data_IF_243613146590
#
_entry.id   IF_243613146590
#
_cell.length_a   1.000
_cell.length_b   1.000
_cell.length_c   1.000
_cell.angle_alpha   90.00
_cell.angle_beta   90.00
_cell.angle_gamma   90.00
#
_symmetry.space_group_name_H-M   'P 1'
#
loop_
_entity.id
_entity.type
_entity.pdbx_description
1 polymer ?
2 non-polymer ?
3 non-polymer ?
4 water ?
#
# COMPACT_ATOMS: atom_id res chain seq x y z
N UNK A 40 11.92 -24.81 0.30
CA UNK A 40 12.63 -23.97 1.30
C UNK A 40 11.83 -23.92 2.59
N UNK A 41 12.50 -24.23 3.70
CA UNK A 41 11.89 -24.07 5.01
C UNK A 41 12.09 -22.60 5.37
N UNK A 42 11.02 -21.95 5.82
CA UNK A 42 11.02 -20.52 6.15
C UNK A 42 10.86 -20.30 7.65
N UNK A 43 11.82 -19.60 8.25
CA UNK A 43 11.86 -19.42 9.69
C UNK A 43 11.95 -17.93 9.98
N UNK A 44 11.04 -17.38 10.78
CA UNK A 44 11.25 -15.99 11.19
C UNK A 44 11.91 -15.81 12.54
N UNK A 45 12.77 -14.80 12.63
CA UNK A 45 13.44 -14.51 13.87
C UNK A 45 12.74 -13.27 14.43
N UNK A 46 12.12 -13.44 15.58
CA UNK A 46 11.28 -12.40 16.16
C UNK A 46 11.88 -11.97 17.48
N UNK A 47 11.61 -10.73 17.89
CA UNK A 47 12.13 -10.28 19.16
C UNK A 47 11.97 -8.77 19.28
N UNK A 48 12.30 -8.26 20.45
CA UNK A 48 12.11 -6.83 20.69
C UNK A 48 13.26 -6.08 20.01
N UNK A 49 13.17 -4.77 19.98
CA UNK A 49 14.20 -3.93 19.35
C UNK A 49 15.50 -4.13 20.13
N UNK A 50 16.59 -4.37 19.42
CA UNK A 50 17.89 -4.67 20.02
C UNK A 50 18.01 -5.91 20.87
N UNK A 51 17.06 -6.84 20.79
CA UNK A 51 17.22 -8.19 21.30
C UNK A 51 18.53 -8.85 20.88
N UNK A 52 19.01 -8.50 19.69
CA UNK A 52 20.13 -9.24 19.09
C UNK A 52 19.83 -10.05 17.85
N UNK A 53 18.77 -9.71 17.11
CA UNK A 53 18.42 -10.49 15.93
C UNK A 53 19.46 -10.36 14.77
N UNK A 54 19.92 -9.15 14.45
CA UNK A 54 20.93 -9.00 13.38
C UNK A 54 22.20 -9.75 13.74
N UNK A 55 22.63 -9.58 15.00
CA UNK A 55 23.81 -10.29 15.53
C UNK A 55 23.69 -11.81 15.39
N UNK A 56 22.49 -12.33 15.66
CA UNK A 56 22.25 -13.75 15.70
C UNK A 56 22.27 -14.33 14.30
N UNK A 57 21.57 -13.65 13.41
CA UNK A 57 21.38 -14.10 12.05
C UNK A 57 22.71 -14.03 11.27
N UNK A 58 23.54 -13.04 11.60
CA UNK A 58 24.89 -12.96 11.06
C UNK A 58 25.74 -14.20 11.37
N UNK A 59 25.54 -14.77 12.55
CA UNK A 59 26.24 -15.98 12.99
C UNK A 59 25.68 -17.19 12.27
N UNK A 60 24.37 -17.18 12.05
CA UNK A 60 23.67 -18.21 11.28
C UNK A 60 24.09 -18.25 9.82
N UNK A 61 24.04 -17.10 9.14
CA UNK A 61 24.56 -16.94 7.78
C UNK A 61 25.74 -17.85 7.48
N UNK A 62 26.78 -17.68 8.32
CA UNK A 62 28.13 -18.27 8.16
C UNK A 62 28.25 -19.73 8.54
N UNK A 63 27.27 -20.23 9.28
CA UNK A 63 27.29 -21.61 9.74
C UNK A 63 27.11 -22.65 8.65
N UNK A 64 26.40 -22.30 7.58
CA UNK A 64 26.00 -23.29 6.58
C UNK A 64 25.75 -22.65 5.21
N UNK A 65 26.20 -23.37 4.17
CA UNK A 65 25.97 -22.96 2.79
C UNK A 65 24.49 -23.06 2.41
N UNK A 66 23.74 -23.87 3.19
CA UNK A 66 22.31 -24.13 2.98
C UNK A 66 21.37 -23.13 3.67
N UNK A 67 21.89 -22.15 4.40
CA UNK A 67 21.06 -21.16 5.09
C UNK A 67 21.35 -19.72 4.68
N UNK A 68 20.36 -19.03 4.10
CA UNK A 68 20.50 -17.58 3.84
C UNK A 68 19.58 -16.79 4.78
N UNK A 69 19.78 -15.47 4.80
CA UNK A 69 19.02 -14.58 5.68
C UNK A 69 18.39 -13.47 4.88
N UNK A 70 17.15 -13.15 5.22
CA UNK A 70 16.51 -11.96 4.69
C UNK A 70 16.45 -10.93 5.81
N UNK A 71 17.41 -10.00 5.84
CA UNK A 71 17.39 -8.96 6.88
C UNK A 71 16.23 -7.97 6.79
N UNK A 72 15.84 -7.40 7.92
CA UNK A 72 14.95 -6.26 7.93
C UNK A 72 15.64 -5.25 7.07
N UNK A 73 14.92 -4.63 6.11
CA UNK A 73 15.59 -3.65 5.24
C UNK A 73 15.73 -2.27 5.89
N UNK A 74 16.37 -2.19 7.05
CA UNK A 74 16.44 -0.93 7.83
C UNK A 74 17.18 0.23 7.10
N UNK A 75 18.19 -0.12 6.30
CA UNK A 75 18.93 0.86 5.51
C UNK A 75 18.04 1.61 4.53
N UNK A 76 17.05 0.91 3.96
CA UNK A 76 16.04 1.58 3.12
C UNK A 76 15.12 2.51 3.91
N UNK A 77 14.77 2.12 5.14
CA UNK A 77 13.93 2.95 6.00
C UNK A 77 14.61 4.23 6.50
N UNK A 78 15.93 4.20 6.67
CA UNK A 78 16.70 5.42 7.08
C UNK A 78 17.08 6.33 5.90
N UNK A 79 16.90 5.86 4.68
CA UNK A 79 17.18 6.65 3.47
C UNK A 79 16.27 6.21 2.34
N UNK A 80 15.13 6.86 2.26
CA UNK A 80 14.09 6.44 1.36
C UNK A 80 14.43 6.84 -0.08
N UNK A 96 21.11 11.72 1.37
CA UNK A 96 20.14 12.39 0.51
C UNK A 96 18.69 12.27 1.02
N UNK A 97 18.09 11.09 0.83
CA UNK A 97 16.65 10.88 1.09
C UNK A 97 16.12 11.13 2.51
N UNK A 98 14.79 11.07 2.64
CA UNK A 98 14.13 11.14 3.92
C UNK A 98 14.41 9.90 4.78
N UNK A 99 14.60 10.12 6.06
CA UNK A 99 14.78 9.03 6.99
C UNK A 99 13.41 8.74 7.57
N UNK A 100 12.66 7.78 7.04
CA UNK A 100 11.29 7.66 7.55
C UNK A 100 11.26 6.99 8.95
N UNK A 101 12.27 6.18 9.21
CA UNK A 101 12.42 5.57 10.55
C UNK A 101 12.52 6.69 11.55
N UNK A 102 13.36 7.65 11.24
CA UNK A 102 13.49 8.83 12.10
C UNK A 102 12.23 9.68 12.24
N UNK A 103 11.51 9.88 11.13
CA UNK A 103 10.29 10.71 11.15
C UNK A 103 9.25 10.03 12.02
N UNK A 104 9.25 8.71 11.97
CA UNK A 104 8.29 8.01 12.77
C UNK A 104 8.55 8.16 14.26
N UNK A 105 9.83 8.08 14.66
CA UNK A 105 10.23 8.23 16.06
C UNK A 105 10.04 9.68 16.57
N UNK A 106 10.34 10.68 15.74
CA UNK A 106 10.14 12.08 16.16
C UNK A 106 8.71 12.55 16.27
N UNK A 107 7.82 11.98 15.47
CA UNK A 107 6.42 12.41 15.43
C UNK A 107 5.51 11.27 15.00
N UNK A 108 5.35 10.25 15.86
CA UNK A 108 4.62 9.04 15.55
C UNK A 108 3.16 9.29 15.18
N UNK A 109 2.57 10.34 15.70
CA UNK A 109 1.17 10.67 15.35
C UNK A 109 1.01 11.11 13.86
N UNK A 110 2.05 11.77 13.36
CA UNK A 110 2.13 12.19 11.96
C UNK A 110 2.64 11.10 11.02
N UNK A 111 3.67 10.36 11.41
CA UNK A 111 4.37 9.56 10.44
C UNK A 111 4.26 8.06 10.56
N UNK A 112 3.55 7.56 11.58
CA UNK A 112 3.48 6.08 11.86
C UNK A 112 2.92 5.25 10.76
N UNK A 113 1.81 5.73 10.21
CA UNK A 113 1.11 4.97 9.18
C UNK A 113 1.98 4.86 7.93
N UNK A 114 2.67 5.93 7.59
CA UNK A 114 3.49 6.04 6.37
C UNK A 114 4.65 5.06 6.55
N UNK A 115 5.26 5.10 7.73
CA UNK A 115 6.34 4.16 8.02
C UNK A 115 5.86 2.72 7.97
N UNK A 116 4.75 2.44 8.67
CA UNK A 116 4.25 1.08 8.81
C UNK A 116 3.90 0.44 7.49
N UNK A 117 3.23 1.22 6.65
CA UNK A 117 2.92 0.92 5.26
C UNK A 117 4.11 0.50 4.42
N UNK A 118 5.10 1.37 4.47
CA UNK A 118 6.36 1.13 3.82
C UNK A 118 7.18 0.05 4.44
N UNK A 119 7.23 -0.05 5.79
CA UNK A 119 8.00 -1.14 6.38
C UNK A 119 7.44 -2.49 5.88
N UNK A 120 6.12 -2.60 5.86
CA UNK A 120 5.45 -3.85 5.54
C UNK A 120 5.69 -4.26 4.09
N UNK A 121 5.41 -3.34 3.18
CA UNK A 121 5.78 -3.42 1.76
C UNK A 121 7.23 -3.86 1.59
N UNK A 122 8.15 -3.18 2.26
CA UNK A 122 9.56 -3.54 2.13
C UNK A 122 9.90 -4.96 2.62
N UNK A 123 9.19 -5.45 3.64
CA UNK A 123 9.42 -6.82 4.11
C UNK A 123 8.98 -7.84 3.08
N UNK A 124 7.79 -7.63 2.53
CA UNK A 124 7.22 -8.59 1.59
C UNK A 124 8.06 -8.70 0.29
N UNK A 125 8.47 -7.55 -0.24
CA UNK A 125 9.41 -7.45 -1.36
C UNK A 125 10.66 -8.22 -1.08
N UNK A 126 11.33 -7.92 0.03
CA UNK A 126 12.57 -8.64 0.36
C UNK A 126 12.38 -10.14 0.45
N UNK A 127 11.31 -10.55 1.13
CA UNK A 127 11.08 -11.96 1.39
C UNK A 127 10.66 -12.68 0.13
N UNK A 128 9.79 -12.08 -0.67
CA UNK A 128 9.44 -12.61 -2.01
C UNK A 128 10.64 -12.72 -2.93
N UNK A 129 11.44 -11.65 -2.99
CA UNK A 129 12.70 -11.68 -3.72
C UNK A 129 13.71 -12.76 -3.25
N UNK A 130 13.74 -13.08 -1.96
CA UNK A 130 14.71 -14.07 -1.51
C UNK A 130 14.36 -15.50 -1.87
N UNK A 131 13.09 -15.76 -2.14
CA UNK A 131 12.66 -17.11 -2.55
C UNK A 131 13.33 -17.58 -3.84
N UNK A 132 14.04 -16.68 -4.54
CA UNK A 132 14.78 -16.97 -5.79
C UNK A 132 16.02 -16.11 -5.96
N UNK A 140 19.30 -29.28 2.10
CA UNK A 140 18.37 -28.82 3.15
C UNK A 140 18.33 -27.29 3.26
N UNK A 141 17.62 -26.62 2.32
CA UNK A 141 17.64 -25.15 2.30
C UNK A 141 16.73 -24.53 3.34
N UNK A 142 17.27 -23.62 4.15
CA UNK A 142 16.50 -22.84 5.14
C UNK A 142 16.67 -21.36 4.83
N UNK A 143 15.61 -20.60 5.03
CA UNK A 143 15.65 -19.18 4.83
C UNK A 143 15.19 -18.52 6.12
N UNK A 144 16.07 -17.76 6.76
CA UNK A 144 15.70 -17.07 8.00
C UNK A 144 15.24 -15.65 7.74
N UNK A 145 13.98 -15.35 8.09
CA UNK A 145 13.44 -14.02 7.86
C UNK A 145 13.69 -13.23 9.10
N UNK A 146 14.25 -12.04 8.98
CA UNK A 146 14.35 -11.23 10.15
C UNK A 146 13.03 -10.46 10.33
N UNK A 147 12.23 -10.91 11.29
CA UNK A 147 10.83 -10.45 11.43
C UNK A 147 9.96 -10.85 10.24
N UNK A 148 8.71 -10.40 10.26
CA UNK A 148 7.67 -11.03 9.44
C UNK A 148 6.49 -10.08 9.31
N UNK A 149 5.61 -10.41 8.39
CA UNK A 149 4.37 -9.64 8.19
C UNK A 149 3.46 -9.73 9.42
N UNK A 150 3.60 -10.82 10.18
CA UNK A 150 2.87 -10.99 11.43
C UNK A 150 3.30 -10.03 12.49
N UNK A 151 4.59 -9.93 12.75
CA UNK A 151 4.99 -8.95 13.77
C UNK A 151 4.79 -7.52 13.29
N UNK A 152 4.90 -7.30 11.98
CA UNK A 152 4.56 -5.99 11.40
C UNK A 152 3.18 -5.54 11.91
N UNK A 153 2.18 -6.41 11.76
CA UNK A 153 0.83 -6.03 12.16
C UNK A 153 0.52 -6.23 13.65
N UNK A 154 0.81 -7.43 14.14
CA UNK A 154 0.31 -7.79 15.46
C UNK A 154 1.16 -7.30 16.61
N UNK A 155 2.42 -6.97 16.34
CA UNK A 155 3.29 -6.37 17.35
C UNK A 155 3.34 -4.87 17.15
N UNK A 156 3.85 -4.43 16.01
CA UNK A 156 4.16 -3.02 15.84
C UNK A 156 2.98 -2.13 15.48
N UNK A 157 2.33 -2.44 14.37
CA UNK A 157 1.14 -1.68 13.94
C UNK A 157 0.03 -1.69 15.01
N UNK A 158 -0.28 -2.85 15.58
CA UNK A 158 -1.27 -2.87 16.69
C UNK A 158 -0.92 -1.88 17.81
N UNK A 159 0.35 -1.89 18.21
CA UNK A 159 0.81 -1.05 19.29
C UNK A 159 0.72 0.42 18.92
N UNK A 160 0.97 0.75 17.66
CA UNK A 160 0.81 2.16 17.27
C UNK A 160 -0.63 2.67 17.40
N UNK A 161 -1.59 1.81 17.06
CA UNK A 161 -3.02 2.13 17.17
C UNK A 161 -3.47 2.23 18.62
N UNK A 162 -3.16 1.22 19.43
CA UNK A 162 -3.47 1.27 20.86
C UNK A 162 -2.89 2.55 21.48
N UNK A 163 -1.70 2.95 21.03
CA UNK A 163 -1.01 4.16 21.51
C UNK A 163 -1.57 5.47 20.99
N UNK A 164 -2.57 5.38 20.12
CA UNK A 164 -3.09 6.56 19.44
C UNK A 164 -2.03 7.19 18.50
N UNK A 165 -1.04 6.43 18.04
CA UNK A 165 -0.13 6.97 17.01
C UNK A 165 -0.75 6.84 15.63
N UNK A 166 -1.59 5.83 15.44
CA UNK A 166 -2.46 5.78 14.27
C UNK A 166 -3.88 6.06 14.80
N UNK A 167 -4.70 6.77 14.02
CA UNK A 167 -6.10 6.89 14.36
C UNK A 167 -6.88 5.77 13.71
N UNK A 168 -8.21 5.79 13.82
CA UNK A 168 -9.02 4.64 13.44
C UNK A 168 -8.94 4.49 11.95
N UNK A 169 -8.91 5.61 11.26
CA UNK A 169 -8.87 5.62 9.81
C UNK A 169 -7.56 4.99 9.30
N UNK A 170 -6.42 5.45 9.83
CA UNK A 170 -5.13 4.92 9.43
C UNK A 170 -5.06 3.43 9.72
N UNK A 171 -5.56 3.04 10.87
CA UNK A 171 -5.52 1.64 11.26
C UNK A 171 -6.43 0.77 10.42
N UNK A 172 -7.57 1.30 9.99
CA UNK A 172 -8.46 0.51 9.12
C UNK A 172 -7.77 0.32 7.80
N UNK A 173 -7.13 1.37 7.30
CA UNK A 173 -6.53 1.35 5.98
C UNK A 173 -5.36 0.40 5.97
N UNK A 174 -4.59 0.41 7.06
CA UNK A 174 -3.46 -0.50 7.19
C UNK A 174 -3.93 -1.97 7.20
N UNK A 175 -4.95 -2.26 7.98
CA UNK A 175 -5.39 -3.66 8.08
C UNK A 175 -5.95 -4.15 6.77
N UNK A 176 -6.68 -3.28 6.09
CA UNK A 176 -7.28 -3.61 4.81
C UNK A 176 -6.18 -4.00 3.85
N UNK A 177 -5.17 -3.16 3.77
CA UNK A 177 -4.00 -3.45 3.00
C UNK A 177 -3.30 -4.75 3.41
N UNK A 178 -3.09 -4.95 4.70
CA UNK A 178 -2.37 -6.13 5.19
C UNK A 178 -3.13 -7.42 4.88
N UNK A 179 -4.45 -7.38 5.09
CA UNK A 179 -5.39 -8.47 4.82
C UNK A 179 -5.16 -8.90 3.41
N UNK A 180 -5.15 -7.92 2.52
CA UNK A 180 -5.10 -8.16 1.11
C UNK A 180 -3.75 -8.72 0.64
N UNK A 181 -2.66 -8.09 1.06
CA UNK A 181 -1.34 -8.64 0.82
C UNK A 181 -1.25 -10.08 1.25
N UNK A 182 -1.77 -10.38 2.43
CA UNK A 182 -1.72 -11.72 2.98
C UNK A 182 -2.52 -12.71 2.15
N UNK A 183 -3.68 -12.31 1.67
CA UNK A 183 -4.41 -13.16 0.73
C UNK A 183 -3.55 -13.53 -0.48
N UNK A 184 -2.99 -12.52 -1.14
CA UNK A 184 -2.21 -12.72 -2.37
C UNK A 184 -0.89 -13.45 -2.12
N UNK A 185 -0.18 -13.10 -1.05
CA UNK A 185 1.17 -13.62 -0.86
C UNK A 185 1.36 -14.53 0.35
N UNK A 186 0.26 -14.83 1.02
CA UNK A 186 0.24 -15.65 2.24
C UNK A 186 0.76 -17.05 2.08
N UNK A 187 0.37 -17.72 1.01
CA UNK A 187 0.84 -19.06 0.73
C UNK A 187 2.35 -19.12 0.59
N UNK A 188 2.93 -18.12 -0.05
CA UNK A 188 4.36 -18.18 -0.35
C UNK A 188 5.25 -17.76 0.83
N UNK A 189 4.81 -16.77 1.60
CA UNK A 189 5.54 -16.35 2.79
C UNK A 189 5.15 -17.11 4.06
N UNK A 190 4.56 -18.29 3.88
CA UNK A 190 4.11 -19.16 4.97
C UNK A 190 5.30 -19.68 5.78
N UNK A 191 5.31 -19.36 7.07
CA UNK A 191 6.40 -19.75 7.94
C UNK A 191 6.33 -21.20 8.42
N UNK A 192 7.47 -21.88 8.41
CA UNK A 192 7.58 -23.21 9.00
C UNK A 192 7.90 -23.19 10.49
N UNK A 193 8.43 -22.09 10.98
CA UNK A 193 8.76 -21.97 12.40
C UNK A 193 9.10 -20.56 12.80
N UNK A 194 9.18 -20.33 14.11
CA UNK A 194 9.56 -19.03 14.62
C UNK A 194 10.67 -19.21 15.64
N UNK A 195 11.75 -18.47 15.48
CA UNK A 195 12.76 -18.39 16.51
C UNK A 195 12.52 -17.11 17.28
N UNK A 196 12.23 -17.25 18.55
CA UNK A 196 12.00 -16.08 19.38
C UNK A 196 13.22 -15.78 20.27
N UNK A 197 13.88 -14.65 19.99
CA UNK A 197 14.99 -14.15 20.81
C UNK A 197 14.39 -13.25 21.90
N UNK A 198 14.37 -13.77 23.12
CA UNK A 198 13.67 -13.14 24.23
C UNK A 198 14.69 -12.44 25.13
N UNK A 199 14.54 -11.12 25.30
CA UNK A 199 15.36 -10.37 26.21
C UNK A 199 14.48 -9.34 26.97
N UNK A 200 14.78 -9.12 28.24
CA UNK A 200 13.95 -8.24 29.04
C UNK A 200 13.98 -6.85 28.39
N UNK A 201 12.91 -6.07 28.57
CA UNK A 201 12.92 -4.70 28.10
C UNK A 201 14.16 -3.89 28.48
N UNK A 202 14.72 -4.17 29.66
CA UNK A 202 15.81 -3.38 30.23
C UNK A 202 17.07 -3.74 29.46
N UNK A 203 17.26 -5.00 29.16
CA UNK A 203 18.36 -5.47 28.32
C UNK A 203 18.36 -4.85 26.91
N UNK A 204 17.17 -4.83 26.28
CA UNK A 204 16.95 -4.26 24.94
C UNK A 204 17.24 -2.78 25.04
N UNK A 205 16.82 -2.17 26.14
CA UNK A 205 17.11 -0.71 26.30
C UNK A 205 18.60 -0.37 26.33
N UNK A 206 19.36 -1.15 27.09
CA UNK A 206 20.83 -1.06 27.10
C UNK A 206 21.46 -1.35 25.72
N UNK A 207 21.01 -2.39 25.04
CA UNK A 207 21.47 -2.68 23.67
C UNK A 207 21.17 -1.58 22.60
N UNK A 208 20.05 -0.86 22.75
CA UNK A 208 19.77 0.35 21.98
C UNK A 208 20.86 1.42 22.15
N UNK A 209 21.38 1.58 23.37
CA UNK A 209 22.44 2.56 23.61
C UNK A 209 23.82 2.06 23.33
N UNK A 210 24.01 0.75 23.28
CA UNK A 210 25.24 0.25 22.72
C UNK A 210 25.27 0.56 21.23
N UNK A 211 24.39 -0.11 20.48
CA UNK A 211 24.28 0.09 19.03
C UNK A 211 24.33 1.56 18.60
N UNK A 212 23.62 2.38 19.35
CA UNK A 212 23.66 3.85 19.24
C UNK A 212 22.98 4.48 18.01
N UNK A 213 21.98 3.82 17.41
CA UNK A 213 21.22 4.50 16.33
C UNK A 213 20.64 5.82 16.82
N UNK A 214 20.77 6.85 15.98
CA UNK A 214 20.34 8.23 16.34
C UNK A 214 18.82 8.34 16.47
N UNK A 215 18.15 7.57 15.62
CA UNK A 215 16.69 7.55 15.55
C UNK A 215 16.07 6.99 16.84
N UNK A 216 16.79 6.05 17.47
CA UNK A 216 16.22 5.26 18.55
C UNK A 216 16.52 5.78 19.94
N UNK A 217 17.30 6.85 20.04
CA UNK A 217 17.72 7.38 21.32
C UNK A 217 16.61 7.93 22.24
N UNK A 218 15.50 8.40 21.68
CA UNK A 218 14.41 8.86 22.56
C UNK A 218 13.52 7.77 23.14
N UNK A 219 13.75 6.51 22.76
CA UNK A 219 12.74 5.45 22.95
C UNK A 219 12.51 5.20 24.45
N UNK A 220 11.26 5.41 24.91
CA UNK A 220 10.87 5.12 26.29
C UNK A 220 10.91 3.64 26.64
N UNK A 221 11.28 3.32 27.87
CA UNK A 221 11.26 1.92 28.31
C UNK A 221 9.83 1.37 28.20
N UNK A 222 8.82 2.21 28.43
CA UNK A 222 7.41 1.79 28.31
C UNK A 222 7.07 1.25 26.92
N UNK A 223 7.69 1.86 25.90
CA UNK A 223 7.49 1.39 24.54
C UNK A 223 8.00 -0.01 24.40
N UNK A 224 9.21 -0.25 24.90
CA UNK A 224 9.84 -1.58 24.78
C UNK A 224 9.05 -2.65 25.55
N UNK A 225 8.51 -2.24 26.67
CA UNK A 225 7.71 -3.12 27.51
C UNK A 225 6.44 -3.53 26.78
N UNK A 226 5.78 -2.56 26.15
CA UNK A 226 4.60 -2.87 25.32
C UNK A 226 5.00 -3.90 24.28
N UNK A 227 6.10 -3.64 23.57
CA UNK A 227 6.45 -4.58 22.47
C UNK A 227 6.75 -5.99 22.98
N UNK A 228 7.51 -6.06 24.06
CA UNK A 228 7.84 -7.29 24.78
C UNK A 228 6.60 -8.15 25.20
N UNK A 229 5.65 -7.49 25.82
CA UNK A 229 4.40 -8.10 26.23
C UNK A 229 3.67 -8.66 25.03
N UNK A 230 3.58 -7.89 23.95
CA UNK A 230 3.00 -8.46 22.74
C UNK A 230 3.75 -9.68 22.24
N UNK A 231 5.09 -9.67 22.22
CA UNK A 231 5.86 -10.90 21.91
C UNK A 231 5.57 -12.14 22.81
N UNK A 232 5.64 -11.89 24.12
CA UNK A 232 5.33 -12.88 25.14
C UNK A 232 3.92 -13.44 24.91
N UNK A 233 2.91 -12.57 24.85
CA UNK A 233 1.54 -13.09 24.59
C UNK A 233 1.37 -13.83 23.29
N UNK A 234 2.06 -13.42 22.23
CA UNK A 234 1.96 -14.13 20.95
C UNK A 234 2.75 -15.42 20.93
N UNK A 235 4.02 -15.34 21.32
CA UNK A 235 4.97 -16.41 21.13
C UNK A 235 5.12 -17.34 22.32
N UNK A 236 4.85 -16.83 23.52
CA UNK A 236 5.07 -17.61 24.74
C UNK A 236 3.73 -18.01 25.37
N UNK A 237 2.90 -17.03 25.73
CA UNK A 237 1.60 -17.33 26.35
C UNK A 237 0.61 -17.93 25.36
N UNK A 238 0.84 -17.66 24.07
CA UNK A 238 -0.01 -18.12 22.97
C UNK A 238 -1.47 -17.69 23.16
N UNK A 239 -1.65 -16.44 23.62
CA UNK A 239 -2.97 -15.82 23.77
C UNK A 239 -2.91 -14.42 23.16
N UNK A 250 1.98 -22.73 14.93
CA UNK A 250 3.35 -22.67 14.36
C UNK A 250 4.41 -23.04 15.41
N UNK A 251 5.35 -23.94 15.06
CA UNK A 251 6.45 -24.33 15.94
C UNK A 251 7.38 -23.17 16.27
N UNK A 252 7.50 -22.89 17.57
CA UNK A 252 8.30 -21.79 18.09
C UNK A 252 9.41 -22.33 19.02
N UNK A 253 10.66 -21.99 18.71
CA UNK A 253 11.82 -22.20 19.61
C UNK A 253 12.08 -20.89 20.38
N UNK A 254 12.14 -20.94 21.70
CA UNK A 254 12.47 -19.72 22.44
C UNK A 254 13.88 -19.77 23.04
N UNK A 255 14.70 -18.80 22.64
CA UNK A 255 16.07 -18.71 23.10
C UNK A 255 16.24 -17.50 24.04
N UNK A 256 16.83 -17.71 25.23
CA UNK A 256 17.10 -16.63 26.18
C UNK A 256 18.39 -15.89 25.77
N UNK A 257 18.27 -14.60 25.47
CA UNK A 257 19.41 -13.84 24.96
C UNK A 257 19.76 -12.65 25.83
N UNK A 258 19.37 -12.74 27.09
CA UNK A 258 19.81 -11.78 28.10
C UNK A 258 21.30 -11.61 28.34
N UNK A 259 22.05 -12.69 28.29
CA UNK A 259 23.50 -12.58 28.45
C UNK A 259 24.15 -12.39 27.07
N UNK A 260 25.15 -11.51 26.95
CA UNK A 260 25.91 -11.34 25.70
C UNK A 260 26.14 -12.73 25.02
N UNK A 261 25.84 -12.89 23.73
CA UNK A 261 26.06 -14.21 23.08
C UNK A 261 27.03 -14.18 21.92
N UNK A 262 27.59 -12.99 21.66
CA UNK A 262 28.40 -12.74 20.48
C UNK A 262 29.55 -13.71 20.35
N UNK A 263 29.98 -14.28 21.47
CA UNK A 263 30.98 -15.35 21.45
C UNK A 263 30.45 -16.66 22.05
N UNK A 264 29.59 -16.53 23.05
CA UNK A 264 29.03 -17.68 23.72
C UNK A 264 27.74 -18.08 23.02
N UNK A 265 27.86 -18.58 21.80
CA UNK A 265 26.69 -18.88 20.98
C UNK A 265 26.51 -20.35 20.58
N UNK A 266 27.43 -21.21 21.00
CA UNK A 266 27.47 -22.60 20.56
C UNK A 266 26.21 -23.40 20.94
N UNK A 267 25.68 -23.13 22.14
CA UNK A 267 24.50 -23.83 22.62
C UNK A 267 23.27 -23.44 21.80
N UNK A 268 23.16 -22.15 21.48
CA UNK A 268 22.01 -21.61 20.76
C UNK A 268 21.90 -22.26 19.39
N UNK A 269 23.04 -22.37 18.71
CA UNK A 269 23.13 -22.99 17.38
C UNK A 269 22.71 -24.46 17.36
N UNK A 270 23.11 -25.22 18.38
CA UNK A 270 22.72 -26.62 18.50
C UNK A 270 21.21 -26.70 18.70
N UNK A 271 20.69 -25.76 19.50
CA UNK A 271 19.26 -25.69 19.78
C UNK A 271 18.52 -25.34 18.49
N UNK A 272 19.05 -24.36 17.75
CA UNK A 272 18.57 -24.01 16.41
C UNK A 272 18.60 -25.24 15.46
N UNK A 273 19.76 -25.89 15.34
CA UNK A 273 19.92 -27.11 14.54
C UNK A 273 18.93 -28.21 14.93
N UNK A 274 18.66 -28.35 16.22
CA UNK A 274 17.77 -29.38 16.75
C UNK A 274 16.30 -29.04 16.49
N UNK A 275 15.99 -27.74 16.50
CA UNK A 275 14.66 -27.21 16.19
C UNK A 275 14.33 -27.48 14.73
N UNK A 276 15.28 -27.17 13.86
CA UNK A 276 15.08 -27.32 12.41
C UNK A 276 14.75 -28.74 11.99
N UNK A 277 15.23 -29.70 12.78
CA UNK A 277 15.07 -31.12 12.46
C UNK A 277 13.70 -31.67 12.92
N UNK A 278 13.06 -30.96 13.85
CA UNK A 278 11.70 -31.32 14.29
C UNK A 278 10.71 -30.95 13.20
N UNK A 279 11.00 -29.85 12.50
CA UNK A 279 10.23 -29.44 11.34
C UNK A 279 10.49 -30.39 10.15
N UNK B 40 -11.93 -10.20 -22.90
CA UNK B 40 -12.34 -8.95 -22.16
C UNK B 40 -11.41 -7.81 -22.53
N UNK B 41 -11.95 -6.83 -23.27
CA UNK B 41 -11.28 -5.58 -23.56
C UNK B 41 -11.42 -4.68 -22.33
N UNK B 42 -10.35 -4.01 -21.95
CA UNK B 42 -10.36 -3.17 -20.77
C UNK B 42 -10.10 -1.74 -21.20
N UNK B 43 -11.04 -0.86 -20.84
CA UNK B 43 -11.04 0.49 -21.34
C UNK B 43 -11.15 1.37 -20.10
N UNK B 44 -10.25 2.33 -19.88
CA UNK B 44 -10.53 3.23 -18.74
C UNK B 44 -11.15 4.54 -19.20
N UNK B 45 -11.94 5.18 -18.32
CA UNK B 45 -12.59 6.40 -18.63
C UNK B 45 -11.83 7.39 -17.77
N UNK B 46 -11.24 8.37 -18.42
CA UNK B 46 -10.44 9.38 -17.72
C UNK B 46 -11.07 10.75 -17.86
N UNK B 47 -10.89 11.60 -16.84
CA UNK B 47 -11.18 12.98 -17.05
C UNK B 47 -11.11 13.75 -15.76
N UNK B 48 -11.34 15.05 -15.86
CA UNK B 48 -11.29 15.83 -14.64
C UNK B 48 -12.45 15.51 -13.64
N UNK B 49 -12.34 16.04 -12.43
CA UNK B 49 -13.34 15.93 -11.37
C UNK B 49 -14.64 16.51 -11.90
N UNK B 50 -15.66 15.67 -11.91
CA UNK B 50 -16.99 16.06 -12.34
C UNK B 50 -17.18 16.39 -13.83
N UNK B 51 -16.38 15.72 -14.65
CA UNK B 51 -16.51 15.74 -16.09
C UNK B 51 -17.70 14.89 -16.54
N UNK B 52 -18.10 13.95 -15.72
CA UNK B 52 -19.27 13.15 -16.08
C UNK B 52 -19.04 11.68 -16.28
N UNK B 53 -17.91 11.17 -15.76
CA UNK B 53 -17.55 9.72 -15.82
C UNK B 53 -18.59 8.76 -15.19
N UNK B 54 -19.02 9.05 -13.98
CA UNK B 54 -20.11 8.29 -13.32
C UNK B 54 -21.34 8.28 -14.18
N UNK B 55 -21.75 9.44 -14.66
CA UNK B 55 -22.92 9.57 -15.52
C UNK B 55 -22.71 8.75 -16.78
N UNK B 56 -21.53 8.91 -17.37
CA UNK B 56 -21.22 8.26 -18.61
C UNK B 56 -21.21 6.74 -18.45
N UNK B 57 -20.46 6.25 -17.48
CA UNK B 57 -20.40 4.83 -17.09
C UNK B 57 -21.76 4.19 -16.76
N UNK B 58 -22.65 4.93 -16.12
CA UNK B 58 -24.03 4.46 -15.85
C UNK B 58 -24.85 4.22 -17.12
N UNK B 59 -24.65 5.09 -18.10
CA UNK B 59 -25.23 4.92 -19.41
C UNK B 59 -24.67 3.70 -20.14
N UNK B 60 -23.35 3.56 -20.23
CA UNK B 60 -22.75 2.42 -20.94
C UNK B 60 -23.16 1.06 -20.33
N UNK B 61 -23.19 1.00 -19.00
CA UNK B 61 -23.65 -0.17 -18.27
C UNK B 61 -24.97 -0.77 -18.85
N UNK B 62 -25.92 0.12 -19.15
CA UNK B 62 -27.30 -0.26 -19.51
C UNK B 62 -27.54 -0.52 -20.99
N UNK B 63 -26.60 -0.13 -21.83
CA UNK B 63 -26.78 -0.19 -23.27
C UNK B 63 -26.56 -1.57 -23.83
N UNK B 64 -25.81 -2.39 -23.09
CA UNK B 64 -25.40 -3.71 -23.59
C UNK B 64 -25.10 -4.71 -22.49
N UNK B 65 -25.50 -5.96 -22.72
CA UNK B 65 -25.22 -7.05 -21.78
C UNK B 65 -23.72 -7.39 -21.69
N UNK B 66 -22.98 -7.19 -22.78
CA UNK B 66 -21.55 -7.42 -22.80
C UNK B 66 -20.70 -6.27 -22.25
N UNK B 67 -21.33 -5.22 -21.74
CA UNK B 67 -20.61 -4.02 -21.24
C UNK B 67 -20.83 -3.85 -19.73
N UNK B 68 -19.76 -4.01 -18.94
CA UNK B 68 -19.88 -3.86 -17.50
C UNK B 68 -18.93 -2.76 -17.05
N UNK B 69 -19.19 -2.17 -15.90
CA UNK B 69 -18.37 -1.07 -15.43
C UNK B 69 -17.74 -1.37 -14.07
N UNK B 70 -16.60 -0.69 -13.78
CA UNK B 70 -15.97 -0.77 -12.45
C UNK B 70 -15.91 0.66 -11.95
N UNK B 71 -16.87 1.08 -11.13
CA UNK B 71 -16.87 2.48 -10.70
C UNK B 71 -15.74 2.81 -9.73
N UNK B 72 -15.42 4.10 -9.60
CA UNK B 72 -14.53 4.53 -8.55
C UNK B 72 -15.14 4.22 -7.20
N UNK B 73 -14.35 3.64 -6.26
CA UNK B 73 -14.96 3.40 -4.94
C UNK B 73 -15.09 4.62 -4.00
N UNK B 74 -15.75 5.68 -4.45
CA UNK B 74 -15.85 6.91 -3.65
C UNK B 74 -16.73 6.71 -2.38
N UNK B 75 -17.64 5.75 -2.44
CA UNK B 75 -18.37 5.30 -1.27
C UNK B 75 -17.42 4.81 -0.17
N UNK B 76 -16.42 4.01 -0.55
CA UNK B 76 -15.44 3.48 0.42
C UNK B 76 -14.56 4.58 0.97
N UNK B 77 -14.13 5.49 0.11
CA UNK B 77 -13.25 6.58 0.51
C UNK B 77 -13.97 7.55 1.41
N UNK B 78 -15.28 7.58 1.28
CA UNK B 78 -16.11 8.47 2.08
C UNK B 78 -16.40 7.89 3.48
N UNK B 79 -16.30 6.58 3.62
CA UNK B 79 -16.55 5.93 4.90
C UNK B 79 -15.64 4.73 4.96
N UNK B 80 -14.47 4.94 5.53
CA UNK B 80 -13.43 3.94 5.50
C UNK B 80 -13.86 2.72 6.32
N UNK B 81 -13.77 1.56 5.67
CA UNK B 81 -14.10 0.23 6.19
C UNK B 81 -13.42 -0.80 5.27
N UNK B 82 -13.08 -1.97 5.83
CA UNK B 82 -12.57 -3.09 5.03
C UNK B 82 -13.68 -3.99 4.48
N UNK B 83 -13.44 -4.57 3.31
CA UNK B 83 -14.34 -5.57 2.72
C UNK B 83 -14.37 -6.86 3.58
N UNK B 97 -17.65 5.49 10.01
CA UNK B 97 -16.24 5.78 10.26
C UNK B 97 -15.67 6.86 9.34
N UNK B 98 -14.33 6.88 9.23
CA UNK B 98 -13.59 7.99 8.65
C UNK B 98 -13.78 8.32 7.18
N UNK B 99 -13.93 9.61 6.93
CA UNK B 99 -14.06 10.17 5.58
C UNK B 99 -12.67 10.68 5.11
N UNK B 100 -11.92 9.81 4.45
CA UNK B 100 -10.55 10.15 4.09
C UNK B 100 -10.55 11.15 2.92
N UNK B 101 -11.60 11.07 2.12
CA UNK B 101 -11.76 11.98 0.99
C UNK B 101 -11.83 13.40 1.55
N UNK B 102 -12.65 13.55 2.57
CA UNK B 102 -12.79 14.83 3.24
C UNK B 102 -11.52 15.23 3.95
N UNK B 103 -10.82 14.27 4.54
CA UNK B 103 -9.61 14.60 5.31
C UNK B 103 -8.57 15.17 4.34
N UNK B 104 -8.48 14.54 3.18
CA UNK B 104 -7.61 14.97 2.10
C UNK B 104 -7.89 16.35 1.55
N UNK B 105 -9.15 16.79 1.51
CA UNK B 105 -9.47 18.11 1.03
C UNK B 105 -9.35 19.18 2.15
N UNK B 106 -9.58 18.80 3.39
CA UNK B 106 -9.43 19.79 4.50
C UNK B 106 -7.99 20.00 4.95
N UNK B 107 -7.13 19.03 4.69
CA UNK B 107 -5.76 19.09 5.14
C UNK B 107 -4.86 18.26 4.24
N UNK B 108 -4.67 18.67 2.98
CA UNK B 108 -3.97 17.73 2.12
C UNK B 108 -2.49 17.56 2.44
N UNK B 109 -1.85 18.54 3.07
CA UNK B 109 -0.46 18.39 3.53
C UNK B 109 -0.32 17.32 4.61
N UNK B 110 -1.44 16.94 5.21
CA UNK B 110 -1.45 15.90 6.21
C UNK B 110 -1.93 14.55 5.65
N UNK B 111 -2.96 14.56 4.80
CA UNK B 111 -3.69 13.33 4.48
C UNK B 111 -3.58 12.88 3.04
N UNK B 112 -2.89 13.65 2.20
CA UNK B 112 -2.75 13.34 0.78
C UNK B 112 -2.18 11.97 0.51
N UNK B 113 -1.06 11.68 1.15
CA UNK B 113 -0.38 10.41 0.94
C UNK B 113 -1.25 9.24 1.38
N UNK B 114 -1.85 9.38 2.56
CA UNK B 114 -2.77 8.36 3.06
C UNK B 114 -3.96 8.08 2.12
N UNK B 115 -4.57 9.15 1.60
CA UNK B 115 -5.66 9.01 0.62
C UNK B 115 -5.18 8.31 -0.62
N UNK B 116 -4.02 8.75 -1.14
CA UNK B 116 -3.53 8.29 -2.46
C UNK B 116 -3.26 6.81 -2.46
N UNK B 117 -2.69 6.33 -1.35
CA UNK B 117 -2.31 4.93 -1.25
C UNK B 117 -3.54 4.09 -1.12
N UNK B 118 -4.44 4.55 -0.26
CA UNK B 118 -5.75 3.90 -0.14
C UNK B 118 -6.59 3.91 -1.45
N UNK B 119 -6.65 5.05 -2.11
CA UNK B 119 -7.40 5.16 -3.36
C UNK B 119 -6.83 4.17 -4.38
N UNK B 120 -5.52 4.16 -4.54
CA UNK B 120 -4.89 3.26 -5.51
C UNK B 120 -5.13 1.80 -5.17
N UNK B 121 -4.93 1.40 -3.91
CA UNK B 121 -5.26 0.04 -3.47
C UNK B 121 -6.70 -0.38 -3.78
N UNK B 122 -7.65 0.49 -3.45
CA UNK B 122 -9.06 0.21 -3.61
C UNK B 122 -9.50 0.09 -5.08
N UNK B 123 -8.85 0.90 -5.91
CA UNK B 123 -8.98 0.81 -7.34
C UNK B 123 -8.55 -0.55 -7.91
N UNK B 124 -7.34 -1.01 -7.58
CA UNK B 124 -6.83 -2.32 -8.03
C UNK B 124 -7.74 -3.46 -7.54
N UNK B 125 -8.14 -3.38 -6.30
CA UNK B 125 -9.03 -4.34 -5.71
C UNK B 125 -10.35 -4.42 -6.46
N UNK B 126 -10.95 -3.27 -6.74
CA UNK B 126 -12.21 -3.22 -7.49
C UNK B 126 -12.05 -3.81 -8.90
N UNK B 127 -10.99 -3.41 -9.59
CA UNK B 127 -10.79 -3.81 -10.98
C UNK B 127 -10.53 -5.29 -11.09
N UNK B 128 -9.69 -5.79 -10.19
CA UNK B 128 -9.41 -7.22 -10.10
C UNK B 128 -10.63 -8.09 -9.79
N UNK B 129 -11.48 -7.60 -8.91
CA UNK B 129 -12.69 -8.31 -8.53
C UNK B 129 -13.70 -8.45 -9.69
N UNK B 130 -13.83 -7.39 -10.48
CA UNK B 130 -14.73 -7.40 -11.65
C UNK B 130 -14.18 -8.25 -12.78
N UNK B 131 -12.88 -8.17 -13.00
CA UNK B 131 -12.21 -9.03 -13.96
C UNK B 131 -12.56 -10.50 -13.80
N UNK B 132 -12.62 -10.97 -12.55
CA UNK B 132 -12.83 -12.38 -12.24
C UNK B 132 -14.29 -12.73 -12.08
N UNK B 133 -15.10 -11.73 -11.75
CA UNK B 133 -16.50 -11.93 -11.45
C UNK B 133 -17.54 -11.58 -12.50
N UNK B 134 -17.16 -10.82 -13.53
CA UNK B 134 -18.13 -10.29 -14.47
C UNK B 134 -17.88 -10.86 -15.85
N UNK B 135 -18.88 -10.72 -16.71
CA UNK B 135 -18.73 -10.91 -18.17
C UNK B 135 -18.50 -12.35 -18.61
N UNK B 136 -18.98 -13.31 -17.84
CA UNK B 136 -18.76 -14.71 -18.17
C UNK B 136 -19.66 -15.10 -19.32
N UNK B 137 -20.80 -14.43 -19.42
CA UNK B 137 -21.82 -14.73 -20.43
C UNK B 137 -21.77 -13.91 -21.72
N UNK B 138 -20.71 -13.14 -21.94
CA UNK B 138 -20.68 -12.14 -23.02
C UNK B 138 -19.97 -12.60 -24.29
N UNK B 139 -20.44 -12.11 -25.44
CA UNK B 139 -19.79 -12.49 -26.71
C UNK B 139 -18.66 -11.54 -27.09
N UNK B 140 -18.89 -10.24 -26.92
CA UNK B 140 -17.84 -9.21 -27.10
C UNK B 140 -17.73 -8.41 -25.80
N UNK B 141 -17.15 -9.01 -24.74
CA UNK B 141 -17.12 -8.35 -23.43
C UNK B 141 -16.14 -7.17 -23.36
N UNK B 142 -16.58 -6.11 -22.70
CA UNK B 142 -15.76 -4.91 -22.50
C UNK B 142 -16.02 -4.46 -21.08
N UNK B 143 -14.93 -4.20 -20.38
CA UNK B 143 -14.97 -3.81 -19.00
C UNK B 143 -14.39 -2.40 -18.97
N UNK B 144 -15.22 -1.45 -18.53
CA UNK B 144 -14.90 -0.01 -18.42
C UNK B 144 -14.49 0.45 -17.01
N UNK B 145 -13.25 0.90 -16.88
CA UNK B 145 -12.76 1.16 -15.56
C UNK B 145 -13.00 2.62 -15.41
N UNK B 146 -13.64 3.02 -14.33
CA UNK B 146 -13.64 4.43 -14.09
C UNK B 146 -12.24 4.75 -13.52
N UNK B 147 -11.44 5.47 -14.32
CA UNK B 147 -10.05 5.82 -13.99
C UNK B 147 -9.20 4.60 -13.78
N UNK B 148 -7.93 4.78 -13.43
CA UNK B 148 -6.99 3.68 -13.52
C UNK B 148 -5.82 3.98 -12.59
N UNK B 149 -4.92 3.01 -12.46
CA UNK B 149 -3.72 3.24 -11.64
C UNK B 149 -2.79 4.22 -12.30
N UNK B 150 -3.05 4.53 -13.55
CA UNK B 150 -2.24 5.49 -14.26
C UNK B 150 -2.61 6.92 -13.90
N UNK B 151 -3.90 7.24 -13.86
CA UNK B 151 -4.31 8.59 -13.44
C UNK B 151 -4.05 8.85 -11.97
N UNK B 152 -4.25 7.86 -11.10
CA UNK B 152 -3.88 7.92 -9.67
C UNK B 152 -2.49 8.53 -9.52
N UNK B 153 -1.55 7.96 -10.26
CA UNK B 153 -0.10 8.25 -10.18
C UNK B 153 0.25 9.48 -11.00
N UNK B 154 -0.01 9.40 -12.30
CA UNK B 154 0.46 10.44 -13.21
C UNK B 154 -0.36 11.73 -13.26
N UNK B 155 -1.57 11.72 -12.72
CA UNK B 155 -2.36 12.95 -12.64
C UNK B 155 -2.41 13.40 -11.21
N UNK B 156 -3.06 12.58 -10.38
CA UNK B 156 -3.43 13.03 -9.05
C UNK B 156 -2.25 13.07 -8.06
N UNK B 157 -1.61 11.93 -7.84
CA UNK B 157 -0.46 11.91 -6.95
C UNK B 157 0.64 12.87 -7.44
N UNK B 158 0.98 12.77 -8.71
CA UNK B 158 1.97 13.69 -9.26
C UNK B 158 1.65 15.15 -8.91
N UNK B 159 0.39 15.54 -9.14
CA UNK B 159 -0.07 16.91 -8.88
C UNK B 159 0.00 17.33 -7.42
N UNK B 160 -0.33 16.40 -6.51
CA UNK B 160 -0.21 16.68 -5.07
C UNK B 160 1.26 16.88 -4.66
N UNK B 161 2.19 16.04 -5.15
CA UNK B 161 3.62 16.26 -4.95
C UNK B 161 4.06 17.62 -5.49
N UNK B 162 3.68 17.89 -6.75
CA UNK B 162 4.00 19.14 -7.44
C UNK B 162 3.48 20.34 -6.66
N UNK B 163 2.34 20.18 -6.00
CA UNK B 163 1.72 21.25 -5.20
C UNK B 163 2.15 21.30 -3.73
N UNK B 164 3.18 20.53 -3.39
CA UNK B 164 3.67 20.37 -2.02
C UNK B 164 2.67 19.82 -1.01
N UNK B 165 1.72 19.02 -1.52
CA UNK B 165 0.78 18.31 -0.63
C UNK B 165 1.33 16.96 -0.13
N UNK B 166 2.26 16.41 -0.88
CA UNK B 166 3.11 15.34 -0.44
C UNK B 166 4.53 15.87 -0.47
N UNK B 167 5.31 15.51 0.53
CA UNK B 167 6.71 15.82 0.50
C UNK B 167 7.47 14.78 -0.31
N UNK B 168 8.75 15.01 -0.50
CA UNK B 168 9.63 14.11 -1.23
C UNK B 168 9.59 12.68 -0.77
N UNK B 169 9.62 12.51 0.54
CA UNK B 169 9.61 11.21 1.18
C UNK B 169 8.30 10.48 0.89
N UNK B 170 7.19 11.16 1.14
CA UNK B 170 5.85 10.65 0.79
C UNK B 170 5.77 10.24 -0.70
N UNK B 171 6.25 11.12 -1.57
CA UNK B 171 6.21 10.87 -3.00
C UNK B 171 7.03 9.65 -3.42
N UNK B 172 8.25 9.51 -2.88
CA UNK B 172 9.08 8.34 -3.11
C UNK B 172 8.42 7.06 -2.66
N UNK B 173 7.86 7.09 -1.46
CA UNK B 173 7.23 5.89 -0.92
C UNK B 173 6.03 5.48 -1.78
N UNK B 174 5.20 6.46 -2.15
CA UNK B 174 4.08 6.20 -3.07
C UNK B 174 4.54 5.55 -4.39
N UNK B 175 5.54 6.15 -5.04
CA UNK B 175 6.05 5.60 -6.33
C UNK B 175 6.53 4.18 -6.16
N UNK B 176 7.26 3.95 -5.08
CA UNK B 176 7.69 2.60 -4.74
C UNK B 176 6.55 1.63 -4.60
N UNK B 177 5.58 2.05 -3.81
CA UNK B 177 4.38 1.30 -3.59
C UNK B 177 3.66 1.05 -4.93
N UNK B 178 3.50 2.09 -5.74
CA UNK B 178 2.79 2.00 -7.00
C UNK B 178 3.53 1.06 -7.99
N UNK B 179 4.86 1.15 -8.05
CA UNK B 179 5.66 0.27 -8.96
C UNK B 179 5.51 -1.20 -8.60
N UNK B 180 5.56 -1.52 -7.31
CA UNK B 180 5.46 -2.89 -6.87
C UNK B 180 4.08 -3.50 -7.19
N UNK B 181 3.02 -2.74 -6.90
CA UNK B 181 1.64 -3.13 -7.16
C UNK B 181 1.40 -3.30 -8.62
N UNK B 182 1.97 -2.41 -9.42
CA UNK B 182 1.86 -2.46 -10.86
C UNK B 182 2.58 -3.66 -11.43
N UNK B 183 3.78 -3.97 -10.90
CA UNK B 183 4.47 -5.20 -11.28
C UNK B 183 3.71 -6.49 -10.93
N UNK B 184 3.11 -6.48 -9.76
CA UNK B 184 2.48 -7.67 -9.25
C UNK B 184 1.14 -7.90 -9.90
N UNK B 185 0.40 -6.81 -10.20
CA UNK B 185 -1.01 -6.88 -10.61
C UNK B 185 -1.29 -6.08 -11.86
N UNK B 186 -0.24 -5.67 -12.54
CA UNK B 186 -0.37 -4.73 -13.63
C UNK B 186 -0.77 -5.36 -14.94
N UNK B 187 -0.20 -6.53 -15.22
CA UNK B 187 -0.49 -7.26 -16.44
C UNK B 187 -1.94 -7.76 -16.49
N UNK B 188 -2.61 -7.82 -15.35
CA UNK B 188 -4.01 -8.22 -15.34
C UNK B 188 -4.88 -7.03 -15.72
N UNK B 189 -4.43 -5.84 -15.37
CA UNK B 189 -5.26 -4.66 -15.53
C UNK B 189 -4.84 -3.81 -16.73
N UNK B 190 -3.88 -4.27 -17.50
CA UNK B 190 -3.41 -3.47 -18.65
C UNK B 190 -4.56 -3.07 -19.58
N UNK B 191 -4.52 -1.81 -20.02
CA UNK B 191 -5.58 -1.23 -20.79
C UNK B 191 -5.44 -1.51 -22.27
N UNK B 192 -6.59 -1.62 -22.92
CA UNK B 192 -6.69 -1.78 -24.35
C UNK B 192 -7.03 -0.40 -24.94
N UNK B 193 -7.61 0.49 -24.14
CA UNK B 193 -7.92 1.85 -24.62
C UNK B 193 -8.28 2.82 -23.51
N UNK B 194 -8.24 4.10 -23.81
CA UNK B 194 -8.68 5.15 -22.89
C UNK B 194 -9.74 5.94 -23.60
N UNK B 195 -10.86 6.17 -22.94
CA UNK B 195 -11.82 7.13 -23.38
C UNK B 195 -11.60 8.35 -22.48
N UNK B 196 -11.31 9.46 -23.09
CA UNK B 196 -11.01 10.68 -22.34
C UNK B 196 -12.22 11.59 -22.42
N UNK B 197 -12.93 11.74 -21.31
CA UNK B 197 -14.05 12.66 -21.27
C UNK B 197 -13.51 14.07 -20.95
N UNK B 198 -13.50 14.93 -21.96
CA UNK B 198 -12.88 16.28 -21.87
C UNK B 198 -13.91 17.36 -21.53
N UNK B 199 -13.70 18.04 -20.44
CA UNK B 199 -14.60 19.09 -20.10
C UNK B 199 -13.72 20.24 -19.59
N UNK B 200 -14.14 21.47 -19.78
CA UNK B 200 -13.22 22.58 -19.38
C UNK B 200 -13.16 22.66 -17.84
N UNK B 201 -12.08 23.22 -17.30
CA UNK B 201 -12.08 23.44 -15.86
C UNK B 201 -13.32 24.16 -15.35
N UNK B 202 -13.76 25.17 -16.09
CA UNK B 202 -14.95 25.97 -15.77
C UNK B 202 -16.17 25.07 -15.68
N UNK B 203 -16.34 24.20 -16.65
CA UNK B 203 -17.47 23.28 -16.68
C UNK B 203 -17.41 22.31 -15.50
N UNK B 204 -16.24 21.74 -15.23
CA UNK B 204 -16.06 20.81 -14.12
C UNK B 204 -16.31 21.54 -12.81
N UNK B 205 -15.83 22.77 -12.71
CA UNK B 205 -16.12 23.52 -11.50
C UNK B 205 -17.63 23.63 -11.20
N UNK B 206 -18.40 24.01 -12.20
CA UNK B 206 -19.82 24.21 -11.99
C UNK B 206 -20.55 22.89 -11.80
N UNK B 207 -20.08 21.81 -12.43
CA UNK B 207 -20.59 20.47 -12.07
C UNK B 207 -20.30 19.96 -10.64
N UNK B 208 -19.12 20.25 -10.12
CA UNK B 208 -18.82 20.10 -8.67
C UNK B 208 -19.86 20.84 -7.83
N UNK B 209 -20.16 22.06 -8.28
CA UNK B 209 -21.16 22.94 -7.62
C UNK B 209 -22.55 22.32 -7.73
N UNK B 210 -22.90 21.81 -8.91
CA UNK B 210 -24.16 21.08 -9.17
C UNK B 210 -24.32 19.82 -8.32
N UNK B 211 -23.26 19.03 -8.23
CA UNK B 211 -23.33 17.78 -7.50
C UNK B 211 -23.35 18.04 -6.00
N UNK B 212 -22.64 19.07 -5.58
CA UNK B 212 -22.81 19.57 -4.23
C UNK B 212 -22.16 18.77 -3.10
N UNK B 213 -21.24 17.84 -3.43
CA UNK B 213 -20.56 17.04 -2.38
C UNK B 213 -19.90 17.99 -1.43
N UNK B 214 -20.17 17.84 -0.12
CA UNK B 214 -19.61 18.73 0.91
C UNK B 214 -18.09 18.86 0.85
N UNK B 215 -17.43 17.71 0.74
CA UNK B 215 -15.96 17.58 0.68
C UNK B 215 -15.34 18.43 -0.39
N UNK B 216 -16.08 18.66 -1.46
CA UNK B 216 -15.53 19.25 -2.68
C UNK B 216 -15.73 20.74 -2.78
N UNK B 217 -16.47 21.30 -1.84
CA UNK B 217 -16.88 22.67 -2.01
C UNK B 217 -15.77 23.70 -1.94
N UNK B 218 -14.65 23.40 -1.30
CA UNK B 218 -13.52 24.36 -1.25
C UNK B 218 -12.54 24.22 -2.42
N UNK B 219 -12.89 23.40 -3.40
CA UNK B 219 -11.93 23.06 -4.49
C UNK B 219 -11.73 24.22 -5.45
N UNK B 220 -10.52 24.81 -5.51
CA UNK B 220 -10.36 26.02 -6.34
C UNK B 220 -10.25 25.69 -7.80
N UNK B 221 -10.63 26.66 -8.63
CA UNK B 221 -10.50 26.58 -10.09
C UNK B 221 -9.06 26.22 -10.47
N UNK B 222 -8.13 26.86 -9.79
CA UNK B 222 -6.69 26.60 -9.94
C UNK B 222 -6.31 25.12 -9.93
N UNK B 223 -6.96 24.38 -9.02
CA UNK B 223 -6.67 23.00 -8.78
C UNK B 223 -7.14 22.20 -10.00
N UNK B 224 -8.35 22.49 -10.51
CA UNK B 224 -8.92 21.76 -11.67
C UNK B 224 -8.17 22.03 -12.95
N UNK B 225 -7.62 23.23 -13.05
CA UNK B 225 -6.78 23.65 -14.18
C UNK B 225 -5.51 22.79 -14.28
N UNK B 226 -4.89 22.57 -13.12
CA UNK B 226 -3.70 21.70 -13.08
C UNK B 226 -4.04 20.30 -13.52
N UNK B 227 -5.10 19.73 -12.95
CA UNK B 227 -5.57 18.41 -13.35
C UNK B 227 -5.93 18.32 -14.82
N UNK B 228 -6.47 19.40 -15.36
CA UNK B 228 -6.83 19.45 -16.76
C UNK B 228 -5.57 19.50 -17.60
N UNK B 229 -4.64 20.38 -17.24
CA UNK B 229 -3.34 20.38 -17.91
C UNK B 229 -2.73 18.99 -17.97
N UNK B 230 -2.76 18.26 -16.85
CA UNK B 230 -2.11 16.94 -16.83
C UNK B 230 -2.80 15.96 -17.76
N UNK B 231 -4.13 15.97 -17.80
CA UNK B 231 -4.87 15.12 -18.73
C UNK B 231 -4.58 15.47 -20.20
N UNK B 232 -4.57 16.77 -20.51
CA UNK B 232 -4.28 17.20 -21.89
C UNK B 232 -2.88 16.72 -22.32
N UNK B 233 -1.89 16.95 -21.49
CA UNK B 233 -0.55 16.54 -21.90
C UNK B 233 -0.38 15.02 -21.94
N UNK B 234 -1.00 14.33 -20.98
CA UNK B 234 -1.00 12.86 -21.02
C UNK B 234 -1.73 12.25 -22.21
N UNK B 235 -2.97 12.67 -22.47
CA UNK B 235 -3.82 11.92 -23.40
C UNK B 235 -3.91 12.49 -24.81
N UNK B 236 -3.58 13.77 -24.93
CA UNK B 236 -3.76 14.50 -26.17
C UNK B 236 -2.46 14.89 -26.84
N UNK B 237 -1.55 15.49 -26.08
CA UNK B 237 -0.27 15.92 -26.61
C UNK B 237 0.76 14.81 -26.54
N UNK B 238 0.40 13.73 -25.85
CA UNK B 238 1.27 12.55 -25.65
C UNK B 238 2.71 12.96 -25.29
N UNK B 239 2.81 14.04 -24.48
CA UNK B 239 4.08 14.53 -23.95
C UNK B 239 4.23 14.23 -22.45
N UNK B 240 3.37 13.36 -21.92
CA UNK B 240 3.49 12.96 -20.52
C UNK B 240 3.68 11.44 -20.41
N UNK B 250 -1.34 2.97 -26.66
CA UNK B 250 -2.74 2.88 -26.22
C UNK B 250 -3.69 3.82 -26.98
N UNK B 251 -4.66 3.26 -27.71
CA UNK B 251 -5.70 4.02 -28.40
C UNK B 251 -6.52 4.93 -27.49
N UNK B 252 -6.69 6.18 -27.89
CA UNK B 252 -7.40 7.15 -27.08
C UNK B 252 -8.59 7.77 -27.84
N UNK B 253 -9.78 7.66 -27.26
CA UNK B 253 -10.95 8.30 -27.86
C UNK B 253 -11.26 9.48 -26.98
N UNK B 254 -11.22 10.67 -27.56
CA UNK B 254 -11.51 11.88 -26.80
C UNK B 254 -12.96 12.22 -27.13
N UNK B 255 -13.72 12.64 -26.12
CA UNK B 255 -15.11 12.93 -26.29
C UNK B 255 -15.28 14.26 -25.59
N UNK B 256 -15.87 15.24 -26.26
CA UNK B 256 -16.11 16.58 -25.68
C UNK B 256 -17.44 16.50 -24.92
N UNK B 257 -17.41 16.69 -23.59
CA UNK B 257 -18.58 16.50 -22.72
C UNK B 257 -18.98 17.80 -21.98
N UNK B 258 -18.65 18.93 -22.58
CA UNK B 258 -19.00 20.22 -22.04
C UNK B 258 -20.47 20.51 -22.11
N UNK B 259 -21.16 19.96 -23.09
CA UNK B 259 -22.62 20.09 -23.13
C UNK B 259 -23.23 18.84 -22.46
N UNK B 260 -24.25 19.04 -21.64
CA UNK B 260 -24.97 17.94 -21.01
C UNK B 260 -25.19 16.78 -22.00
N UNK B 261 -24.97 15.56 -21.55
CA UNK B 261 -25.19 14.41 -22.43
C UNK B 261 -26.13 13.36 -21.86
N UNK B 262 -26.68 13.64 -20.68
CA UNK B 262 -27.67 12.80 -19.99
C UNK B 262 -28.85 12.37 -20.88
N UNK B 263 -29.20 13.20 -21.85
CA UNK B 263 -30.33 12.95 -22.76
C UNK B 263 -29.97 13.30 -24.21
N UNK B 264 -28.67 13.29 -24.51
CA UNK B 264 -28.19 13.43 -25.88
C UNK B 264 -26.87 12.72 -25.91
N UNK B 265 -26.93 11.41 -25.65
CA UNK B 265 -25.74 10.58 -25.59
C UNK B 265 -25.60 9.63 -26.76
N UNK B 266 -26.61 9.65 -27.64
CA UNK B 266 -26.68 8.68 -28.71
C UNK B 266 -25.43 8.78 -29.57
N UNK B 267 -24.99 9.99 -29.90
CA UNK B 267 -23.79 10.07 -30.75
C UNK B 267 -22.44 10.03 -30.00
N UNK B 268 -22.45 10.22 -28.67
CA UNK B 268 -21.29 9.84 -27.86
C UNK B 268 -21.10 8.31 -27.98
N UNK B 269 -22.20 7.59 -27.83
CA UNK B 269 -22.19 6.14 -27.86
C UNK B 269 -21.76 5.57 -29.20
N UNK B 270 -22.27 6.14 -30.30
CA UNK B 270 -21.87 5.77 -31.65
C UNK B 270 -20.34 5.85 -31.73
N UNK B 271 -19.79 6.94 -31.19
CA UNK B 271 -18.34 7.13 -31.15
C UNK B 271 -17.60 6.04 -30.39
N UNK B 272 -18.12 5.66 -29.21
CA UNK B 272 -17.58 4.57 -28.38
C UNK B 272 -17.57 3.26 -29.16
N UNK B 273 -18.70 2.89 -29.74
CA UNK B 273 -18.77 1.63 -30.53
C UNK B 273 -17.77 1.57 -31.71
N UNK B 274 -17.68 2.65 -32.47
CA UNK B 274 -16.69 2.80 -33.55
C UNK B 274 -15.26 2.72 -33.03
N UNK B 275 -15.02 3.25 -31.83
CA UNK B 275 -13.70 3.16 -31.17
C UNK B 275 -13.33 1.75 -30.76
N UNK B 276 -14.25 1.03 -30.12
CA UNK B 276 -14.05 -0.35 -29.73
C UNK B 276 -13.73 -1.35 -30.86
N UNK B 277 -14.20 -1.09 -32.07
CA UNK B 277 -14.08 -2.03 -33.18
C UNK B 277 -12.64 -2.30 -33.56
N UNK B 278 -11.80 -1.26 -33.47
CA UNK B 278 -10.39 -1.33 -33.85
C UNK B 278 -9.48 -2.10 -32.87
N UNK B 279 -9.97 -2.36 -31.67
CA UNK B 279 -9.11 -2.78 -30.56
C UNK B 279 -8.83 -4.29 -30.55
X LIG C 1 14.26 -3.12 13.49
X LIG C 1 14.77 -1.91 12.94
X LIG C 1 14.16 -0.69 13.67
X LIG C 1 12.81 -0.31 13.11
X LIG C 1 11.78 -0.74 14.02
X LIG C 1 10.74 -1.55 13.36
X LIG C 1 10.82 -2.78 12.72
X LIG C 1 9.67 -3.22 12.26
X LIG C 1 8.83 -2.13 12.69
X LIG C 1 9.47 -1.15 13.32
X LIG C 1 8.95 0.05 13.85
X LIG C 1 7.62 0.19 13.62
X LIG C 1 6.88 -0.74 12.95
X LIG C 1 7.44 -1.95 12.43
X LIG C 1 6.73 -2.75 11.85
X LIG C 1 6.85 1.23 14.05
X LIG C 1 12.46 -1.39 15.17
X LIG C 1 13.85 -0.81 15.14
X LIG C 1 13.78 0.55 15.69
X LIG D 1 24.70 -6.95 21.18
X LIG D 1 25.71 -7.25 22.09
X LIG D 1 25.82 -8.52 22.52
X LIG D 1 24.96 -9.45 22.05
X LIG D 1 23.92 -9.20 21.14
X LIG D 1 23.82 -7.87 20.71
X LIG D 1 26.49 -6.41 22.51
X LIG D 1 25.12 -10.55 22.48
X LIG D 1 24.64 -5.56 20.73
X LIG D 1 24.90 -5.43 19.25
X LIG D 1 26.25 -5.31 18.90
X LIG D 1 24.15 -4.17 18.90
X LIG D 1 22.96 -4.32 19.84
X LIG D 1 23.32 -5.18 20.90
X LIG D 1 24.85 -3.05 19.39
X LIG D 1 21.67 -4.82 19.17
X LIG D 1 21.83 -6.19 18.63
X LIG D 1 21.23 -6.30 17.17
X LIG D 1 21.49 -5.15 16.27
X LIG D 1 21.66 -7.59 16.61
X LIG D 1 19.65 -6.17 17.51
X LIG D 1 18.24 -6.34 16.63
X LIG D 1 18.68 -6.67 15.30
X LIG D 1 17.57 -5.03 16.72
X LIG D 1 17.43 -7.30 17.37
X LIG E 1 -13.53 10.68 -8.17
X LIG E 1 -14.24 11.20 -7.03
X LIG E 1 -13.49 12.27 -6.24
X LIG E 1 -12.25 11.75 -5.63
X LIG E 1 -11.14 12.57 -6.06
X LIG E 1 -10.15 11.62 -6.53
X LIG E 1 -10.26 10.50 -7.32
X LIG E 1 -9.13 9.88 -7.52
X LIG E 1 -8.26 10.69 -6.77
X LIG E 1 -8.88 11.74 -6.15
X LIG E 1 -8.35 12.75 -5.36
X LIG E 1 -7.03 12.56 -5.19
X LIG E 1 -6.32 11.52 -5.77
X LIG E 1 -6.87 10.50 -6.59
X LIG E 1 -6.22 9.60 -7.08
X LIG E 1 -6.24 13.35 -4.47
X LIG E 1 -11.58 13.63 -7.03
X LIG E 1 -13.06 13.64 -6.79
X LIG E 1 -13.25 14.51 -5.68
X LIG F 1 -23.79 15.98 -15.14
X LIG F 1 -24.82 16.57 -15.91
X LIG F 1 -24.93 16.35 -17.25
X LIG F 1 -23.98 15.54 -17.82
X LIG F 1 -22.92 14.93 -17.11
X LIG F 1 -22.85 15.17 -15.74
X LIG F 1 -25.64 17.31 -15.39
X LIG F 1 -24.06 15.37 -19.01
X LIG F 1 -23.74 16.21 -13.69
X LIG F 1 -23.94 14.95 -12.86
X LIG F 1 -25.26 14.73 -12.59
X LIG F 1 -23.24 15.26 -11.57
X LIG F 1 -22.10 16.15 -12.02
X LIG F 1 -22.51 16.75 -13.26
X LIG F 1 -24.11 16.12 -10.90
X LIG F 1 -20.75 15.44 -12.23
X LIG F 1 -20.99 14.23 -13.11
X LIG F 1 -20.45 12.93 -12.53
X LIG F 1 -20.63 12.62 -11.15
X LIG F 1 -20.78 11.77 -13.48
X LIG F 1 -18.85 13.13 -12.70
X LIG F 1 -17.50 12.35 -12.22
X LIG F 1 -17.73 10.90 -12.02
X LIG F 1 -16.83 13.02 -11.09
X LIG F 1 -16.68 12.65 -13.38
#
# INVERSE_FOLDING_TARGET
MGSSHHHHHHSGLVPRGSHMATPPKRSSPSFSASSEGTRIKKISIEGNIAAGKSTFVNILKQLSEDWEVVPEPVARWSNVQSTQDEFEELTMSQKNGGNVLQMMYEKPERWSFTFQTYACLSRIRAQLASLNGKLKDAEKPVLFFERSVYSDRYIFASNLYESESMNETEWTIYQDWHDWMNNQFGQSLELDGIIYLQATPETCLHRIYLRGRNEEQGIPLEYLEKLHYKHESWLLHRTLKTNFDYLQEVPILTLDVNEDFKDKYESLVEKVKEFLSTL
MGSSHHHHHHSGLVPRGSHMATPPKRSSPSFSASSEGTRIKKISIEGNIAAGKSTFVNILKQLSEDWEVVPEPVARWSNVQSTQDEFEELTMSQKNGGNVLQMMYEKPERWSFTFQTYACLSRIRAQLASLNGKLKDAEKPVLFFERSVYSDRYIFASNLYESESMNETEWTIYQDWHDWMNNQFGQSLELDGIIYLQATPETCLHRIYLRGRNEEQGIPLEYLEKLHYKHESWLLHRTLKTNFDYLQEVPILTLDVNEDFKDKYESLVEKVKEFLSTL
GNG O5' C5' C4' O4' C1' N9 C8 N7 C5 C4 N3 C2 N1 C6 O6 N2 C2' C3' O3'
UDP N1 C2 N3 C4 C5 C6 O2 O4 C1' C2' O2' C3' C4' O4' O3' C5' O5' PA O1A O2A O3A PB O1B O2B O3B
GNG O5' C5' C4' O4' C1' N9 C8 N7 C5 C4 N3 C2 N1 C6 O6 N2 C2' C3' O3'
UDP N1 C2 N3 C4 C5 C6 O2 O4 C1' C2' O2' C3' C4' O4' O3' C5' O5' PA O1A O2A O3A PB O1B O2B O3B
#
